data_IF_717848997365
#
_entry.id   IF_717848997365
#
_cell.length_a   1.000
_cell.length_b   1.000
_cell.length_c   1.000
_cell.angle_alpha   90.00
_cell.angle_beta   90.00
_cell.angle_gamma   90.00
#
_symmetry.space_group_name_H-M   'P 1'
#
loop_
_entity.id
_entity.type
_entity.pdbx_description
1 polymer ?
#
# COMPACT_ATOMS: atom_id res chain seq x y z
N UNK A 1 8.26 -16.90 -11.42
CA UNK A 1 7.52 -15.98 -10.04
C UNK A 1 5.98 -15.41 -11.10
N UNK A 2 5.31 -16.39 -10.19
CA UNK A 2 3.70 -16.14 -10.88
C UNK A 2 3.34 -14.61 -10.21
N UNK A 3 2.44 -13.71 -11.24
CA UNK A 3 1.45 -12.39 -11.13
C UNK A 3 0.72 -12.73 -9.59
N UNK A 4 0.72 -14.11 -9.23
CA UNK A 4 -0.28 -13.82 -8.12
C UNK A 4 0.70 -13.85 -7.08
N UNK A 5 2.13 -14.86 -6.70
CA UNK A 5 3.04 -14.56 -5.51
C UNK A 5 3.71 -13.06 -5.14
N UNK A 6 3.74 -12.30 -6.48
CA UNK A 6 4.24 -10.79 -6.78
C UNK A 6 2.81 -10.05 -5.86
N UNK A 7 1.43 -10.17 -6.46
CA UNK A 7 0.47 -9.39 -5.62
C UNK A 7 0.11 -9.92 -3.89
N UNK A 8 0.35 -11.56 -3.69
CA UNK A 8 0.62 -12.16 -2.39
C UNK A 8 1.67 -11.13 -1.50
N UNK A 9 3.13 -11.05 -2.41
CA UNK A 9 4.08 -10.54 -1.47
C UNK A 9 3.95 -9.00 -1.10
N UNK A 10 3.17 -8.08 -2.37
CA UNK A 10 2.89 -6.81 -2.26
C UNK A 10 1.62 -6.56 -1.15
N UNK A 11 0.25 -7.01 -0.86
CA UNK A 11 -0.06 -7.10 -0.17
C UNK A 11 0.16 -7.33 1.49
N UNK A 12 1.41 -8.48 1.59
CA UNK A 12 1.23 -9.00 2.85
C UNK A 12 2.39 -7.54 3.47
N UNK A 13 3.33 -6.82 2.34
CA UNK A 13 3.95 -5.55 3.06
C UNK A 13 3.08 -4.81 3.32
N UNK A 14 2.07 -4.80 2.42
CA UNK A 14 0.81 -3.38 2.82
C UNK A 14 0.49 -3.54 4.14
N UNK A 15 -0.17 -5.03 4.68
CA UNK A 15 -0.52 -5.25 5.80
C UNK A 15 0.50 -5.09 7.40
N UNK A 16 1.67 -5.49 6.73
CA UNK A 16 2.67 -5.30 8.25
C UNK A 16 2.89 -3.59 8.10
N UNK A 17 3.17 -3.02 6.97
CA UNK A 17 3.24 -1.31 7.04
C UNK A 17 1.84 -0.59 7.97
N UNK A 18 0.73 -1.50 7.51
CA UNK A 18 -0.73 -1.03 8.54
C UNK A 18 -0.36 -1.30 10.14
N UNK A 19 -0.28 -2.58 10.10
CA UNK A 19 0.21 -2.73 11.61
C UNK A 19 1.37 -2.19 12.18
N UNK A 20 1.85 -1.42 11.30
CA UNK A 20 3.24 0.05 12.07
C UNK A 20 4.45 -0.77 11.66
N UNK A 21 4.57 -2.52 11.45
CA UNK A 21 5.52 -3.07 11.31
C UNK A 21 6.84 -2.03 11.06
N UNK A 22 6.40 -1.44 9.77
CA UNK A 22 7.45 -0.66 8.94
C UNK A 22 7.61 0.64 8.95
N UNK A 23 8.24 1.66 9.66
CA UNK A 23 8.58 3.23 9.26
C UNK A 23 8.50 3.45 8.02
N UNK A 24 8.91 2.97 6.61
CA UNK A 24 8.87 3.36 5.71
C UNK A 24 9.10 2.32 4.72
N UNK A 25 8.54 3.18 3.58
CA UNK A 25 8.61 2.34 2.08
C UNK A 25 9.70 1.61 1.72
N UNK A 26 10.23 0.40 0.97
CA UNK A 26 11.47 0.45 0.13
C UNK A 26 11.65 0.60 -0.71
N UNK A 27 10.93 1.03 -1.68
CA UNK A 27 10.75 1.74 -3.05
C UNK A 27 9.69 2.17 -3.47
N UNK A 28 9.84 2.80 -4.79
CA UNK A 28 9.06 3.95 -5.28
C UNK A 28 7.58 2.85 -5.38
N UNK A 29 7.62 1.49 -5.67
CA UNK A 29 6.17 1.09 -5.31
C UNK A 29 5.59 0.87 -4.93
N UNK A 30 6.43 0.31 -3.45
CA UNK A 30 5.73 -0.31 -1.94
C UNK A 30 5.11 1.22 -1.55
N UNK A 31 6.02 2.93 -1.82
CA UNK A 31 5.08 3.76 -1.10
C UNK A 31 4.25 4.47 -2.15
N UNK A 32 4.40 4.01 -3.55
CA UNK A 32 2.84 4.37 -4.31
C UNK A 32 1.55 3.61 -3.78
N UNK A 33 2.12 2.52 -3.70
CA UNK A 33 0.61 1.18 -3.60
C UNK A 33 0.50 1.55 -1.71
N UNK A 34 1.33 1.39 -0.63
CA UNK A 34 1.05 1.81 0.87
C UNK A 34 -0.33 3.30 0.13
N UNK A 35 0.03 4.46 0.13
CA UNK A 35 -0.44 5.16 -0.43
C UNK A 35 -1.72 5.23 -0.94
N UNK A 36 -2.39 4.41 -1.63
CA UNK A 36 -3.34 4.10 -2.18
C UNK A 36 -3.82 3.39 -1.34
N UNK A 37 -3.26 2.48 -0.40
CA UNK A 37 -3.92 1.90 -0.27
C UNK A 37 -4.48 2.21 1.88
N UNK A 38 -4.01 2.76 1.76
CA UNK A 38 -4.32 4.33 2.73
C UNK A 38 -6.04 4.90 2.21
N UNK A 39 -5.72 5.18 1.49
CA UNK A 39 -7.01 6.06 1.03
C UNK A 39 -8.09 4.92 0.73
N UNK A 40 -7.89 3.71 0.45
CA UNK A 40 -9.12 3.01 0.01
C UNK A 40 -9.39 2.53 1.37
N UNK A 41 -8.38 2.34 2.45
CA UNK A 41 -9.10 1.28 4.06
C UNK A 41 -9.40 2.72 5.05
N UNK A 42 -8.80 4.21 4.54
CA UNK A 42 -9.09 5.40 5.61
C UNK A 42 -10.41 4.71 6.46
N UNK A 43 -11.80 4.55 5.81
CA UNK A 43 -12.84 4.67 6.78
C UNK A 43 -13.40 3.59 7.48
N UNK A 44 -12.64 2.02 6.81
CA UNK A 44 -12.61 1.37 8.21
C UNK A 44 -11.31 1.08 8.62
N UNK A 45 -10.72 1.39 8.69
CA UNK A 45 -9.15 1.31 9.55
C UNK A 45 -8.30 2.74 9.20
N UNK A 46 -8.84 3.50 10.25
CA UNK A 46 -8.23 4.78 10.28
C UNK A 46 -7.11 4.90 10.76
N UNK A 47 -6.24 4.20 11.78
CA UNK A 47 -5.56 3.66 12.31
C UNK A 47 -4.00 2.87 11.28
N UNK A 48 -4.44 2.27 10.57
CA UNK A 48 -3.95 1.62 9.54
C UNK A 48 -3.53 2.30 8.29
N UNK A 49 -4.55 3.18 8.14
CA UNK A 49 -4.27 4.02 7.10
C UNK A 49 -3.13 5.44 7.43
N UNK A 50 -3.36 5.55 8.87
CA UNK A 50 -2.39 6.52 8.71
C UNK A 50 -1.18 5.74 9.01
N UNK A 51 -0.83 4.95 9.54
CA UNK A 51 0.70 4.14 9.29
C UNK A 51 0.93 3.83 7.84
N UNK A 52 0.18 3.38 6.88
CA UNK A 52 0.14 3.42 5.59
C UNK A 52 0.97 4.66 4.67
N UNK A 53 -0.29 5.70 5.40
CA UNK A 53 0.43 7.30 4.82
C UNK A 53 1.46 7.50 5.69
N UNK A 54 1.72 7.30 6.62
CA UNK A 54 3.07 7.47 7.01
C UNK A 54 4.65 7.16 6.27
N UNK A 55 4.47 5.89 6.24
CA UNK A 55 5.14 5.09 5.86
C UNK A 55 5.47 5.85 4.51
N UNK A 56 4.64 5.98 4.08
CA UNK A 56 4.37 6.29 2.12
C UNK A 56 5.40 7.46 2.26
N UNK A 57 4.85 8.71 3.21
CA UNK A 57 5.63 10.32 3.57
C UNK A 57 6.60 10.40 3.43
N UNK A 58 7.19 9.40 4.45
CA UNK A 58 8.53 9.35 4.76
C UNK A 58 9.57 9.15 3.48
N UNK A 59 9.20 8.07 2.61
CA UNK A 59 9.71 7.77 1.52
C UNK A 59 9.40 9.15 0.24
N UNK A 60 8.60 9.28 0.42
CA UNK A 60 8.45 10.77 -0.90
C UNK A 60 9.01 12.04 0.22
N UNK A 61 9.23 11.84 1.12
CA UNK A 61 10.22 13.41 1.18
C UNK A 61 11.73 12.74 1.35
N UNK A 62 11.97 11.96 1.09
CA UNK A 62 13.46 11.98 0.51
C UNK A 62 13.33 11.39 -1.50
N UNK A 63 12.53 11.12 -1.92
CA UNK A 63 12.34 10.55 -3.55
C UNK A 63 10.66 11.36 -3.80
N UNK A 64 10.91 12.72 -3.40
CA UNK A 64 9.42 13.12 -3.91
C UNK A 64 9.41 13.01 -5.42
N UNK A 65 9.95 12.98 -6.42
CA UNK A 65 9.23 13.05 -8.23
C UNK A 65 8.85 11.56 -8.55
N UNK A 66 9.14 10.56 -6.96
CA UNK A 66 8.96 9.05 -7.66
C UNK A 66 7.34 9.31 -6.64
N UNK A 67 6.65 10.13 -6.47
CA UNK A 67 5.43 9.85 -6.34
C UNK A 67 4.42 10.04 -7.92
N UNK A 68 3.53 8.74 -7.57
CA UNK A 68 3.04 8.95 -8.67
C UNK A 68 1.37 9.08 -8.18
N UNK A 69 0.25 9.37 -9.27
CA UNK A 69 -1.27 9.32 -9.82
C UNK A 69 -1.86 7.65 -9.25
N UNK A 70 -2.72 7.73 -8.61
CA UNK A 70 -3.26 6.68 -8.05
C UNK A 70 -3.21 5.71 -9.55
N UNK A 71 -3.90 6.44 -10.51
CA UNK A 71 -4.36 5.33 -11.69
C UNK A 71 -2.85 5.03 -12.60
N UNK A 72 -1.58 5.58 -12.11
CA UNK A 72 -0.16 5.23 -12.49
C UNK A 72 0.27 4.18 -12.21
N UNK A 73 -0.51 3.63 -10.79
CA UNK A 73 -0.38 2.96 -10.05
C UNK A 73 -0.68 1.06 -10.42
N UNK A 74 -2.07 1.64 -10.78
CA UNK A 74 -2.99 0.82 -11.60
C UNK A 74 -2.12 0.25 -13.33
N UNK A 75 -1.63 1.51 -13.57
CA UNK A 75 -1.51 1.37 -15.12
C UNK A 75 0.17 0.53 -15.04
N UNK A 76 0.72 0.59 -14.14
CA UNK A 76 2.34 0.48 -13.96
C UNK A 76 2.06 -1.33 -13.42
N UNK A 77 0.70 -2.02 -13.22
CA UNK A 77 0.10 -2.85 -13.25
C UNK A 77 0.74 -3.72 -11.39
N UNK A 78 1.14 -2.31 -10.70
CA UNK A 78 1.32 -2.77 -9.64
C UNK A 78 0.29 -3.21 -8.48
N UNK A 79 -1.33 -2.82 -8.67
CA UNK A 79 -1.67 -3.70 -7.91
C UNK A 79 -2.88 -3.77 -9.38
N UNK A 80 -3.76 -4.82 -9.44
CA UNK A 80 -4.81 -5.06 -10.48
C UNK A 80 -5.99 -4.01 -10.16
N UNK A 81 -6.52 -3.61 -9.34
CA UNK A 81 -8.20 -2.59 -8.98
C UNK A 81 -7.55 -2.28 -7.79
N UNK A 82 -8.35 -0.83 -7.44
CA UNK A 82 -8.89 -0.20 -6.21
C UNK A 82 -9.86 -1.43 -5.44
N UNK A 83 -10.68 -1.83 -6.10
CA UNK A 83 -11.91 -2.70 -5.05
C UNK A 83 -11.01 -3.59 -4.94
N UNK A 84 -10.12 -4.77 -5.57
CA UNK A 84 -9.31 -5.67 -5.37
C UNK A 84 -9.04 -5.32 -3.91
N UNK A 85 -7.83 -4.53 -4.41
CA UNK A 85 -6.98 -4.09 -3.22
C UNK A 85 -7.55 -3.81 -2.00
N UNK A 86 -8.54 -2.91 -1.64
CA UNK A 86 -9.36 -2.96 -0.36
C UNK A 86 -10.13 -3.95 -0.04
N UNK A 87 -10.68 -5.06 -0.72
CA UNK A 87 -11.29 -6.37 -0.16
C UNK A 87 -9.98 -7.27 0.09
N UNK A 88 -8.93 -7.19 -0.39
CA UNK A 88 -7.54 -8.36 0.31
C UNK A 88 -7.18 -7.53 1.10
N UNK A 89 -7.14 -6.28 1.47
CA UNK A 89 -6.22 -5.46 2.60
C UNK A 89 -7.09 -5.63 3.59
N UNK A 90 -8.37 -5.63 3.28
CA UNK A 90 -9.59 -5.47 4.45
C UNK A 90 -10.02 -6.92 5.46
N UNK A 91 -9.64 -8.00 4.32
CA UNK A 91 -9.72 -9.24 4.99
C UNK A 91 -8.27 -9.78 5.28
N UNK A 92 -7.00 -9.15 5.35
CA UNK A 92 -5.96 -9.44 5.93
C UNK A 92 -5.87 -8.45 7.61
N UNK A 93 -6.09 -7.34 7.25
CA UNK A 93 -6.57 -6.33 8.51
C UNK A 93 -7.28 -6.55 9.61
N UNK A 94 -8.62 -7.32 9.05
CA UNK A 94 -9.21 -8.22 10.36
C UNK A 94 -8.34 -9.47 10.63
N UNK A 95 -7.47 -9.97 9.95
CA UNK A 95 -6.63 -11.12 10.98
C UNK A 95 -5.74 -11.40 11.31
N UNK A 96 -5.51 -10.05 11.22
CA UNK A 96 -3.94 -9.54 12.65
C UNK A 96 -3.94 -8.87 13.68
#
# INVERSE_FOLDING_TARGET
MDSRELEGNLLARCAAAAHGQFSVAQNQREANVFRVAAMVVQHNFPQESSHLMDASNRYFGRYPGERLSAEDVVRNGWIFSFPRLRDMLTLRLRQG
#
